data_IF_453574734914
#
_entry.id   IF_453574734914
#
_cell.length_a   1.000
_cell.length_b   1.000
_cell.length_c   1.000
_cell.angle_alpha   90.00
_cell.angle_beta   90.00
_cell.angle_gamma   90.00
#
_symmetry.space_group_name_H-M   'P 1'
#
loop_
_entity.id
_entity.type
_entity.pdbx_description
1 polymer ?
#
# COMPACT_ATOMS: atom_id res chain seq x y z
N UNK A 1 -7.60 2.74 13.41
CA UNK A 1 -8.20 3.53 12.18
C UNK A 1 -9.83 3.60 11.52
N UNK A 2 -10.05 3.39 11.58
CA UNK A 2 -11.56 2.92 10.76
C UNK A 2 -11.60 1.55 9.70
N UNK A 3 -10.44 1.36 9.24
CA UNK A 3 -10.21 0.01 8.58
C UNK A 3 -9.63 -0.92 9.27
N UNK A 4 -8.77 -0.63 10.29
CA UNK A 4 -8.33 -1.56 11.31
C UNK A 4 -9.54 -2.52 11.97
N UNK A 5 -10.71 -1.20 12.42
CA UNK A 5 -11.93 -1.75 12.79
C UNK A 5 -12.89 -2.94 11.80
N UNK A 6 -12.99 -2.48 10.85
CA UNK A 6 -13.61 -3.53 9.10
C UNK A 6 -12.71 -4.22 9.00
N UNK A 7 -11.65 -4.60 9.65
CA UNK A 7 -10.57 -5.77 9.66
C UNK A 7 -11.05 -7.04 10.87
N UNK A 8 -10.91 -6.49 12.21
CA UNK A 8 -11.13 -6.98 13.12
C UNK A 8 -13.13 -7.51 12.96
N UNK A 9 -13.64 -6.98 12.49
CA UNK A 9 -15.29 -7.05 12.30
C UNK A 9 -15.29 -8.21 11.39
N UNK A 10 -14.15 -8.44 10.57
CA UNK A 10 -14.66 -9.44 9.05
C UNK A 10 -15.34 -8.58 7.89
N UNK A 11 -15.42 -6.75 8.26
CA UNK A 11 -15.92 -5.63 7.75
C UNK A 11 -14.94 -5.37 6.27
N UNK A 12 -14.87 -6.56 5.99
CA UNK A 12 -12.97 -6.49 4.04
C UNK A 12 -14.22 -6.75 3.16
N UNK A 13 -13.43 -6.33 2.16
CA UNK A 13 -13.66 -7.24 1.32
C UNK A 13 -12.45 -6.31 -0.19
N UNK A 14 -12.72 -6.84 -1.43
CA UNK A 14 -11.44 -6.62 -2.17
C UNK A 14 -11.52 -4.66 -2.67
N UNK A 15 -12.99 -3.76 -2.56
CA UNK A 15 -12.86 -2.70 -2.81
C UNK A 15 -11.89 -1.76 -1.64
N UNK A 16 -12.50 -3.13 0.08
CA UNK A 16 -12.02 -2.26 1.29
C UNK A 16 -10.29 -1.86 0.94
N UNK A 17 -9.91 -3.23 0.77
CA UNK A 17 -8.39 -3.11 0.56
C UNK A 17 -7.70 -2.31 -0.65
N UNK A 18 -8.02 -2.29 -1.66
CA UNK A 18 -7.79 -1.84 -2.63
C UNK A 18 -7.56 -0.23 -2.13
N UNK A 19 -8.74 -0.03 -1.91
CA UNK A 19 -9.08 1.64 -1.24
C UNK A 19 -7.79 1.73 -0.30
N UNK A 20 -7.87 1.41 1.03
CA UNK A 20 -6.57 1.78 1.96
C UNK A 20 -5.42 1.37 1.77
N UNK A 21 -4.98 0.35 0.69
CA UNK A 21 -3.93 0.35 -0.33
C UNK A 21 -3.02 1.51 -0.91
N UNK A 22 -3.95 1.80 -1.83
CA UNK A 22 -4.05 3.67 -2.35
C UNK A 22 -3.76 4.53 -1.52
N UNK A 23 -5.09 4.68 -0.48
CA UNK A 23 -4.75 5.84 0.37
C UNK A 23 -3.39 5.73 1.24
N UNK A 24 -3.06 4.59 1.93
CA UNK A 24 -1.53 4.03 2.40
C UNK A 24 -0.17 4.63 1.66
N UNK A 25 -0.52 4.27 0.22
CA UNK A 25 0.47 5.01 -0.56
C UNK A 25 0.62 6.31 -0.96
N UNK A 26 -0.26 6.98 -0.90
CA UNK A 26 -0.38 8.57 -1.35
C UNK A 26 0.13 8.93 -0.37
N UNK A 27 -0.69 8.49 1.44
CA UNK A 27 0.26 8.83 2.34
C UNK A 27 1.38 8.69 2.76
N UNK A 28 2.36 7.85 1.99
CA UNK A 28 4.07 7.54 1.95
C UNK A 28 4.39 6.33 2.95
N UNK A 29 3.06 5.71 3.66
CA UNK A 29 2.85 4.65 4.37
C UNK A 29 3.09 3.35 3.93
N UNK A 30 4.01 3.43 2.95
CA UNK A 30 3.99 1.88 2.05
C UNK A 30 4.45 0.87 3.01
N UNK A 31 5.06 0.87 4.05
CA UNK A 31 5.26 0.02 5.37
C UNK A 31 3.99 -1.22 5.42
N UNK A 32 3.27 0.10 6.00
CA UNK A 32 1.69 -0.74 6.27
C UNK A 32 1.11 -0.91 5.00
N UNK A 33 1.41 -0.69 3.54
CA UNK A 33 0.34 -0.86 2.81
C UNK A 33 0.85 -2.28 2.29
N UNK A 34 2.24 -2.31 2.30
CA UNK A 34 2.74 -3.85 2.21
C UNK A 34 2.64 -4.81 3.64
N UNK A 35 2.34 -4.03 4.86
CA UNK A 35 1.65 -5.51 5.81
C UNK A 35 0.16 -5.75 5.75
N UNK A 36 -0.44 -5.08 5.34
CA UNK A 36 -1.45 -5.31 5.34
C UNK A 36 -1.99 -6.44 3.93
N UNK A 37 -1.14 -6.13 3.10
CA UNK A 37 -1.12 -7.25 1.55
C UNK A 37 -0.92 -8.67 2.28
N UNK A 38 0.41 -8.39 3.26
CA UNK A 38 1.18 -9.58 3.48
C UNK A 38 0.03 -10.79 4.40
N UNK A 39 -0.52 -9.87 5.34
CA UNK A 39 -1.69 -9.96 6.27
C UNK A 39 -2.84 -11.19 5.83
N UNK A 40 -2.87 -10.85 4.30
CA UNK A 40 -4.18 -11.44 3.69
C UNK A 40 -3.89 -12.71 3.40
N UNK A 41 -5.05 -13.59 4.21
CA UNK A 41 -4.89 -15.12 4.12
C UNK A 41 -6.29 -15.30 3.13
N UNK A 42 -7.19 -14.55 2.70
CA UNK A 42 -7.94 -15.02 1.64
C UNK A 42 -7.70 -14.57 0.15
N UNK A 43 -6.68 -15.68 -0.71
CA UNK A 43 -6.39 -16.43 -1.75
C UNK A 43 -7.08 -15.36 -2.56
N UNK A 44 -8.35 -15.08 -2.90
CA UNK A 44 -9.07 -14.54 -3.91
C UNK A 44 -9.08 -13.07 -4.01
N UNK A 45 -9.12 -12.78 -2.73
CA UNK A 45 -8.57 -11.01 -2.46
C UNK A 45 -7.01 -10.58 -2.84
N UNK A 46 -6.19 -11.34 -2.36
CA UNK A 46 -5.03 -11.23 -2.54
C UNK A 46 -4.75 -11.27 -4.07
N UNK A 47 -5.10 -11.96 -4.86
CA UNK A 47 -4.95 -12.36 -6.71
C UNK A 47 -5.61 -11.72 -6.75
N UNK A 48 -6.64 -10.38 -6.09
CA UNK A 48 -7.00 -9.83 -7.13
C UNK A 48 -6.59 -8.32 -7.92
N UNK A 49 -7.04 -8.51 -9.19
CA UNK A 49 -6.12 -7.50 -10.18
C UNK A 49 -6.33 -5.89 -9.50
N UNK A 50 -7.29 -5.83 -8.61
CA UNK A 50 -8.08 -4.50 -8.11
C UNK A 50 -6.51 -3.94 -6.86
N UNK A 51 -6.34 -5.30 -5.95
CA UNK A 51 -5.70 -5.17 -5.24
C UNK A 51 -3.96 -5.21 -5.06
N UNK A 52 -4.02 -6.26 -6.20
CA UNK A 52 -2.23 -6.25 -6.72
C UNK A 52 -1.56 -4.75 -7.17
N UNK A 53 -2.40 -4.05 -8.30
CA UNK A 53 -2.58 -2.80 -8.53
C UNK A 53 -2.38 -1.54 -7.92
N UNK A 54 -2.71 -1.84 -6.75
CA UNK A 54 -2.99 -0.73 -5.71
C UNK A 54 -1.66 -1.22 -4.86
N UNK A 55 -1.22 -2.01 -4.43
CA UNK A 55 0.28 -2.39 -4.38
C UNK A 55 1.29 -2.08 -5.11
N UNK A 56 1.41 -2.43 -6.04
CA UNK A 56 2.20 -2.12 -7.22
C UNK A 56 2.07 -0.60 -7.55
N UNK A 57 1.21 0.51 -7.89
CA UNK A 57 1.01 1.59 -7.70
C UNK A 57 2.00 2.47 -6.40
N UNK A 58 1.67 1.71 -5.43
CA UNK A 58 1.96 2.26 -4.00
C UNK A 58 3.76 1.96 -4.12
N UNK A 59 4.06 0.82 -4.32
CA UNK A 59 5.72 0.99 -4.49
C UNK A 59 6.06 1.47 -5.11
N UNK A 60 5.67 1.92 -7.01
CA UNK A 60 6.51 2.20 -7.41
C UNK A 60 6.63 4.32 -7.39
N UNK A 61 5.70 4.67 -6.53
CA UNK A 61 5.57 5.80 -5.90
C UNK A 61 6.46 6.09 -4.88
N UNK A 62 6.95 4.65 -3.67
CA UNK A 62 8.00 4.96 -3.31
C UNK A 62 9.29 5.57 -3.48
N UNK A 63 9.95 4.24 -4.75
CA UNK A 63 10.92 4.06 -5.79
C UNK A 63 11.14 5.49 -6.18
N UNK A 64 10.42 6.23 -6.27
CA UNK A 64 10.39 7.85 -7.52
C UNK A 64 11.07 8.74 -6.54
N UNK A 65 10.09 8.65 -4.95
CA UNK A 65 10.47 9.42 -3.77
C UNK A 65 11.90 9.43 -3.39
N UNK A 66 12.15 8.12 -2.96
CA UNK A 66 13.79 7.95 -2.69
C UNK A 66 14.99 8.65 -3.97
N UNK A 67 14.66 8.32 -5.28
CA UNK A 67 15.35 8.90 -6.00
C UNK A 67 15.37 10.60 -6.51
N UNK A 68 14.55 10.93 -5.81
CA UNK A 68 14.78 12.33 -5.79
C UNK A 68 15.27 13.07 -5.17
N UNK A 69 15.63 12.38 -4.00
CA UNK A 69 16.55 12.68 -2.57
C UNK A 69 18.18 12.53 -2.87
N UNK A 70 18.21 11.72 -4.11
CA UNK A 70 20.29 11.48 -3.90
C UNK A 70 20.61 12.08 -5.17
N UNK A 71 20.48 13.82 -5.04
CA UNK A 71 21.26 14.91 -5.43
C UNK A 71 21.36 16.12 -4.86
N UNK A 72 21.92 15.90 -3.36
CA UNK A 72 22.77 17.00 -3.13
C UNK A 72 23.91 17.50 -3.46
N UNK A 73 24.54 17.92 -4.72
CA UNK A 73 25.63 18.16 -5.22
C UNK A 73 26.89 18.10 -4.04
N UNK A 74 27.78 17.65 -3.59
CA UNK A 74 29.44 18.06 -3.20
C UNK A 74 29.73 19.33 -3.08
N UNK A 75 29.49 19.80 -2.29
CA UNK A 75 30.74 21.57 -2.27
C UNK A 75 31.69 21.42 -2.94
N UNK A 76 32.02 22.32 -4.16
CA UNK A 76 33.28 22.34 -4.98
C UNK A 76 34.26 22.70 -3.81
#
# INVERSE_FOLDING_TARGET
MLFDWMVQHDKVNTPSYSGFIKYAGKSRNHLKALQVYGSLTNKSIKNNAAVCNSILGCLIKNDKVESVKEKDPLPK
#
